data_IF_784569989001
#
_entry.id   IF_784569989001
#
_cell.length_a   1.000
_cell.length_b   1.000
_cell.length_c   1.000
_cell.angle_alpha   90.00
_cell.angle_beta   90.00
_cell.angle_gamma   90.00
#
_symmetry.space_group_name_H-M   'P 1'
#
loop_
_entity.id
_entity.type
_entity.pdbx_description
1 polymer ?
#
# COMPACT_ATOMS: atom_id res chain seq x y z
N UNK A 1 -3.65 -7.79 -10.60
CA UNK A 1 -3.53 -8.07 -9.62
C UNK A 1 -1.91 -8.27 -9.00
N UNK A 2 -1.51 -7.34 -7.97
CA UNK A 2 0.37 -7.82 -7.72
C UNK A 2 0.84 -8.63 -6.72
N UNK A 3 -0.49 -9.69 -6.16
CA UNK A 3 0.05 -10.65 -5.84
C UNK A 3 0.53 -10.87 -4.12
N UNK A 4 0.73 -9.60 -3.82
CA UNK A 4 1.53 -8.78 -2.69
C UNK A 4 0.55 -9.23 -1.12
N UNK A 5 -0.62 -9.35 -1.47
CA UNK A 5 -1.49 -9.94 -0.01
C UNK A 5 -2.47 -10.51 -0.82
N UNK A 6 -2.80 -11.40 -0.13
CA UNK A 6 -3.79 -12.66 -0.34
C UNK A 6 -4.83 -12.72 0.81
N UNK A 7 -5.93 -13.75 0.69
CA UNK A 7 -6.88 -14.08 1.37
C UNK A 7 -6.44 -15.01 2.42
N UNK A 8 -6.37 -14.79 3.64
CA UNK A 8 -5.78 -15.83 4.54
C UNK A 8 -7.61 -16.67 5.17
N UNK A 9 -8.85 -15.94 4.85
CA UNK A 9 -10.03 -16.62 5.86
C UNK A 9 -10.91 -15.82 5.88
N UNK A 10 -12.18 -15.73 7.21
CA UNK A 10 -12.89 -15.00 7.72
C UNK A 10 -13.07 -14.68 9.16
N UNK A 11 -13.08 -14.06 9.41
CA UNK A 11 -13.48 -13.52 10.71
C UNK A 11 -14.12 -13.94 11.89
N UNK A 12 -14.23 -14.85 12.94
CA UNK A 12 -15.04 -15.34 12.99
C UNK A 12 -15.95 -14.40 14.21
N UNK A 13 -16.42 -13.10 13.48
CA UNK A 13 -17.61 -12.51 13.94
C UNK A 13 -18.60 -12.10 12.93
N UNK A 14 -19.42 -11.43 13.95
CA UNK A 14 -20.68 -11.06 13.00
C UNK A 14 -20.73 -10.47 11.73
N UNK A 15 -20.71 -10.61 10.61
CA UNK A 15 -20.65 -10.43 9.59
C UNK A 15 -19.60 -11.21 8.73
N UNK A 16 -18.73 -11.89 9.31
CA UNK A 16 -17.58 -12.68 8.38
C UNK A 16 -16.59 -11.99 7.73
N UNK A 17 -15.89 -11.09 7.74
CA UNK A 17 -15.62 -10.39 6.79
C UNK A 17 -13.85 -11.05 6.56
N UNK A 18 -13.62 -10.85 5.41
CA UNK A 18 -12.69 -11.25 4.59
C UNK A 18 -11.42 -10.85 5.17
N UNK A 19 -10.52 -11.75 5.63
CA UNK A 19 -9.04 -11.33 5.99
C UNK A 19 -8.14 -11.51 5.41
N UNK A 20 -6.91 -10.91 5.76
CA UNK A 20 -5.82 -10.48 4.68
C UNK A 20 -4.63 -10.13 4.91
N UNK A 21 -3.68 -11.49 4.31
CA UNK A 21 -2.15 -11.00 4.97
C UNK A 21 -1.26 -11.65 3.83
N UNK A 22 -0.42 -10.77 4.20
CA UNK A 22 1.08 -10.56 3.17
C UNK A 22 1.64 -12.16 2.87
N UNK A 23 1.67 -12.14 1.36
CA UNK A 23 2.50 -13.10 0.58
C UNK A 23 4.28 -13.29 1.25
N UNK A 24 4.60 -14.56 0.57
CA UNK A 24 5.91 -14.58 0.30
C UNK A 24 6.58 -13.48 -0.65
N UNK A 25 5.16 -13.62 -1.84
CA UNK A 25 6.05 -12.49 -2.66
C UNK A 25 6.40 -10.63 -2.01
N UNK A 26 5.43 -10.49 -1.62
CA UNK A 26 5.55 -9.50 -0.65
C UNK A 26 7.08 -9.43 0.17
N UNK A 27 7.53 -10.45 0.90
CA UNK A 27 8.82 -10.49 1.61
C UNK A 27 9.95 -10.05 0.47
N UNK A 28 10.08 -11.32 -0.23
CA UNK A 28 10.93 -11.25 -1.68
C UNK A 28 11.16 -9.67 -2.22
N UNK A 29 9.70 -9.09 -2.71
CA UNK A 29 9.28 -7.85 -3.01
C UNK A 29 10.21 -6.34 -2.26
N UNK A 30 10.15 -7.17 -0.90
CA UNK A 30 10.46 -6.09 0.14
C UNK A 30 11.76 -6.44 0.65
N UNK A 31 13.17 -7.14 0.13
CA UNK A 31 13.61 -7.86 0.78
C UNK A 31 13.82 -8.69 1.97
N UNK A 32 12.62 -8.95 2.55
CA UNK A 32 12.68 -9.29 4.16
C UNK A 32 12.84 -10.54 3.68
N UNK A 33 13.60 -11.27 5.02
CA UNK A 33 13.50 -13.02 5.25
C UNK A 33 12.12 -13.50 5.93
N UNK A 34 11.96 -12.55 6.67
CA UNK A 34 10.77 -12.69 7.89
C UNK A 34 10.16 -11.48 8.12
N UNK A 35 8.59 -11.22 8.76
CA UNK A 35 8.15 -9.93 9.06
C UNK A 35 8.66 -9.23 10.07
N UNK A 36 9.22 -10.00 11.07
CA UNK A 36 10.09 -9.34 12.08
C UNK A 36 11.40 -8.06 12.22
N UNK A 37 11.59 -8.82 10.17
CA UNK A 37 12.39 -7.60 9.96
C UNK A 37 11.65 -6.43 9.29
N UNK A 38 10.82 -6.10 9.51
CA UNK A 38 9.98 -5.06 9.09
C UNK A 38 10.78 -3.80 10.25
N UNK A 39 10.86 -3.04 9.77
CA UNK A 39 11.00 -1.47 10.75
C UNK A 39 9.96 -1.45 11.75
N UNK A 40 10.35 -0.38 12.85
CA UNK A 40 8.68 -0.70 13.65
C UNK A 40 8.52 0.99 13.10
N UNK A 41 6.89 0.75 13.44
CA UNK A 41 6.37 2.41 13.07
C UNK A 41 6.84 4.05 13.79
N UNK A 42 7.93 4.04 14.15
CA UNK A 42 8.87 4.76 14.20
C UNK A 42 9.90 5.32 13.67
N UNK A 43 10.34 4.03 12.97
CA UNK A 43 11.48 4.02 12.06
C UNK A 43 11.23 4.47 11.01
N UNK A 44 9.67 3.37 10.34
CA UNK A 44 8.92 4.02 9.00
C UNK A 44 8.76 5.54 9.04
N UNK A 45 8.20 6.50 10.07
CA UNK A 45 7.81 8.18 10.29
C UNK A 45 9.48 8.87 10.10
N UNK A 46 10.34 7.98 10.47
CA UNK A 46 11.83 8.74 9.69
C UNK A 46 12.26 8.70 8.54
N UNK A 47 11.91 7.52 7.85
CA UNK A 47 12.08 7.37 6.18
C UNK A 47 11.39 7.90 5.51
N UNK A 48 11.66 8.89 4.66
CA UNK A 48 11.70 9.47 3.81
C UNK A 48 11.20 8.45 2.70
N UNK A 49 9.78 8.39 2.77
CA UNK A 49 9.30 7.12 1.82
C UNK A 49 9.41 8.18 0.82
N UNK A 50 9.76 7.68 -0.41
CA UNK A 50 9.34 8.33 -2.02
C UNK A 50 8.19 8.46 -2.02
N UNK A 51 7.58 9.75 -1.65
CA UNK A 51 6.39 10.15 -2.04
C UNK A 51 6.17 10.11 -3.73
N UNK A 52 5.24 9.27 -4.02
CA UNK A 52 4.01 8.93 -5.51
C UNK A 52 4.03 10.08 -5.60
N UNK A 53 4.21 10.19 -7.13
CA UNK A 53 3.86 11.49 -7.24
C UNK A 53 2.33 12.01 -7.43
N UNK A 54 2.01 12.90 -7.10
CA UNK A 54 0.21 12.73 -6.72
C UNK A 54 0.39 13.33 -8.30
N UNK A 55 -0.96 12.04 -8.64
CA UNK A 55 -1.64 11.89 -9.67
C UNK A 55 -1.91 13.42 -10.27
N UNK A 56 -1.65 14.69 -10.74
CA UNK A 56 -1.68 15.67 -11.09
C UNK A 56 -3.29 15.61 -11.48
N UNK A 57 -4.43 16.82 -10.63
CA UNK A 57 -5.75 16.51 -10.73
C UNK A 57 -6.47 16.55 -12.84
N UNK A 58 -6.38 15.48 -12.93
CA UNK A 58 -6.51 15.27 -14.21
C UNK A 58 -7.86 16.31 -14.77
N UNK A 59 -8.53 17.19 -14.26
CA UNK A 59 -9.03 17.90 -14.54
C UNK A 59 -8.91 19.41 -13.88
N UNK A 60 -8.04 19.92 -14.47
CA UNK A 60 -7.52 21.64 -14.25
C UNK A 60 -8.22 21.86 -15.52
N UNK A 61 -9.29 23.18 -15.66
CA UNK A 61 -9.63 23.26 -16.91
C UNK A 61 -9.06 24.24 -17.42
N UNK A 62 -8.48 24.02 -19.22
CA UNK A 62 -7.53 24.94 -20.01
C UNK A 62 -7.86 26.04 -20.16
N UNK A 63 -6.82 26.85 -19.42
CA UNK A 63 -6.42 28.68 -19.70
C UNK A 63 -7.77 29.03 -20.82
N UNK A 64 -8.53 29.42 -19.88
CA UNK A 64 -9.52 30.69 -20.49
C UNK A 64 -8.52 31.90 -21.35
N UNK A 65 -7.79 31.67 -22.56
CA UNK A 65 -7.19 32.53 -23.22
C UNK A 65 -8.87 32.86 -23.87
N UNK A 66 -9.18 34.32 -23.30
CA UNK A 66 -9.90 35.33 -24.55
C UNK A 66 -9.51 36.97 -23.64
N UNK A 67 -8.65 37.20 -24.74
CA UNK A 67 -8.63 38.70 -24.51
C UNK A 67 -8.97 39.69 -23.22
#
# INVERSE_FOLDING_TARGET
>A
ERGLVKISGRAEIPGRPLLYETTQFFLDHFGLRHLNELPNVEELRKRYLPVAPRPAPVNAPAAATDL
#
